data_IF_838564369162
#
_entry.id   IF_838564369162
#
_cell.length_a   1.000
_cell.length_b   1.000
_cell.length_c   1.000
_cell.angle_alpha   90.00
_cell.angle_beta   90.00
_cell.angle_gamma   90.00
#
_symmetry.space_group_name_H-M   'P 1'
#
loop_
_entity.id
_entity.type
_entity.pdbx_description
1 polymer ?
#
# COMPACT_ATOMS: atom_id res chain seq x y z
N UNK A 1 59.68 8.23 -31.32
CA UNK A 1 59.13 8.68 -30.65
C UNK A 1 58.05 9.09 -30.94
N UNK A 2 56.42 8.22 -31.33
CA UNK A 2 55.36 9.21 -31.10
C UNK A 2 54.41 8.13 -30.71
N UNK A 3 53.71 7.52 -29.92
CA UNK A 3 53.00 6.36 -29.57
C UNK A 3 51.60 6.30 -29.93
N UNK A 4 51.10 5.27 -31.17
CA UNK A 4 49.73 5.31 -31.42
C UNK A 4 48.67 5.16 -30.23
N UNK A 5 48.07 5.82 -30.54
CA UNK A 5 46.63 6.05 -29.71
C UNK A 5 46.00 5.04 -29.42
N UNK A 6 45.64 4.97 -28.14
CA UNK A 6 45.14 4.10 -27.42
C UNK A 6 43.17 4.15 -28.40
N UNK A 7 42.78 2.84 -28.36
CA UNK A 7 41.42 2.90 -29.06
C UNK A 7 40.43 3.00 -27.53
N UNK A 8 39.65 4.04 -27.77
CA UNK A 8 38.14 4.16 -26.69
C UNK A 8 37.60 2.88 -26.71
N UNK A 9 36.92 2.17 -25.47
CA UNK A 9 36.15 1.18 -25.45
C UNK A 9 34.75 1.77 -25.95
N UNK A 10 33.61 1.28 -26.49
CA UNK A 10 32.57 1.20 -26.95
C UNK A 10 31.44 1.48 -25.66
N UNK A 11 30.03 2.33 -25.98
CA UNK A 11 29.30 2.12 -25.19
C UNK A 11 28.34 1.08 -24.66
N UNK A 12 28.55 0.10 -23.41
CA UNK A 12 27.40 -0.82 -23.25
C UNK A 12 26.12 -0.47 -23.34
N UNK A 13 25.51 -1.50 -23.76
CA UNK A 13 23.95 -0.94 -23.71
C UNK A 13 23.34 -0.91 -22.21
N UNK A 14 22.79 0.64 -22.04
CA UNK A 14 22.33 0.29 -20.71
C UNK A 14 21.18 -0.64 -20.52
N UNK A 15 21.16 -1.07 -19.17
CA UNK A 15 19.67 -1.74 -18.90
C UNK A 15 18.57 -1.13 -19.22
N UNK A 16 17.56 -1.52 -19.91
CA UNK A 16 16.37 -1.27 -20.04
C UNK A 16 15.75 -1.16 -18.74
N UNK A 17 15.59 0.57 -18.11
CA UNK A 17 15.02 0.82 -16.57
C UNK A 17 13.62 -0.08 -16.81
N UNK A 18 13.74 -1.29 -16.85
CA UNK A 18 12.20 -1.50 -15.95
C UNK A 18 11.76 -0.45 -15.20
N UNK A 19 10.91 0.23 -15.89
CA UNK A 19 10.28 1.25 -15.42
C UNK A 19 9.54 0.88 -13.79
N UNK A 20 9.78 0.28 -12.49
CA UNK A 20 9.69 0.31 -11.45
C UNK A 20 9.23 1.77 -11.55
N UNK A 21 8.04 1.85 -11.43
CA UNK A 21 7.22 3.16 -11.16
C UNK A 21 7.79 4.12 -10.18
N UNK A 22 8.64 4.60 -10.14
CA UNK A 22 8.47 5.76 -9.10
C UNK A 22 7.43 6.58 -8.60
N UNK A 23 6.35 5.58 -7.98
CA UNK A 23 4.78 6.18 -7.83
C UNK A 23 5.97 7.52 -6.58
N UNK A 24 6.30 8.68 -7.22
CA UNK A 24 6.14 9.70 -6.16
C UNK A 24 4.81 9.14 -5.27
N UNK A 25 4.94 10.21 -4.18
CA UNK A 25 3.43 9.86 -3.02
C UNK A 25 2.60 9.88 -3.98
N UNK A 26 1.66 8.91 -3.77
CA UNK A 26 0.13 8.64 -4.73
C UNK A 26 -1.03 9.58 -4.27
N UNK A 27 -1.13 10.52 -4.82
CA UNK A 27 -2.14 11.41 -4.03
C UNK A 27 -3.44 10.50 -3.36
N UNK A 28 -3.74 10.56 -2.20
CA UNK A 28 -4.45 9.71 -0.83
C UNK A 28 -5.68 9.59 -2.03
N UNK A 29 -6.20 8.38 -2.13
CA UNK A 29 -7.44 7.84 -2.37
C UNK A 29 -8.36 7.76 -1.55
N UNK A 30 -8.93 8.61 -0.86
CA UNK A 30 -9.98 8.75 0.21
C UNK A 30 -11.35 7.44 -0.57
N UNK A 31 -11.33 6.36 0.33
CA UNK A 31 -12.68 5.56 -0.36
C UNK A 31 -13.62 5.70 0.97
N UNK A 32 -15.00 6.16 0.91
CA UNK A 32 -15.49 6.02 1.91
C UNK A 32 -15.91 4.17 2.48
N UNK A 33 -16.33 3.36 3.73
CA UNK A 33 -16.67 2.49 3.83
C UNK A 33 -17.64 2.88 5.17
N UNK A 34 -18.48 3.43 5.40
CA UNK A 34 -19.72 3.15 6.05
C UNK A 34 -19.67 4.85 6.87
N UNK A 35 -19.14 4.08 8.33
CA UNK A 35 -18.30 5.42 8.82
C UNK A 35 -16.78 5.65 8.84
N UNK A 36 -15.86 5.06 7.77
CA UNK A 36 -14.99 4.78 7.82
C UNK A 36 -14.30 5.36 6.71
N UNK A 37 -13.69 6.34 6.37
CA UNK A 37 -12.82 7.27 5.21
C UNK A 37 -11.27 6.05 5.63
N UNK A 38 -11.05 5.17 4.03
CA UNK A 38 -9.90 4.73 3.86
C UNK A 38 -8.77 4.98 3.09
N UNK A 39 -7.45 5.31 2.88
CA UNK A 39 -6.84 5.94 1.98
C UNK A 39 -6.56 4.55 1.38
N UNK A 40 -6.94 4.47 0.09
CA UNK A 40 -6.69 3.46 -0.49
C UNK A 40 -5.40 3.88 -1.68
N UNK A 41 -4.85 4.65 -1.83
CA UNK A 41 -4.06 5.15 -2.51
C UNK A 41 -2.29 4.45 -1.84
N UNK A 42 -2.23 4.71 0.32
CA UNK A 42 -1.55 4.51 0.76
C UNK A 42 -1.36 3.23 1.29
N UNK A 43 -1.89 2.22 1.15
CA UNK A 43 -1.65 0.91 1.73
C UNK A 43 0.06 0.34 0.99
N UNK A 44 0.45 -0.30 2.51
CA UNK A 44 1.84 -0.34 3.27
C UNK A 44 1.45 -1.33 3.33
N UNK A 45 2.46 -2.96 2.85
CA UNK A 45 2.51 -3.76 3.62
C UNK A 45 3.18 -3.98 5.32
N UNK A 46 2.85 -4.57 5.63
CA UNK A 46 3.23 -4.99 7.08
C UNK A 46 3.05 -6.65 7.29
N UNK A 47 4.10 -7.09 7.81
CA UNK A 47 3.91 -8.50 8.23
C UNK A 47 3.22 -9.32 7.87
N UNK A 48 2.49 -9.33 6.56
CA UNK A 48 1.32 -10.36 5.41
C UNK A 48 0.23 -9.90 5.40
N UNK A 49 0.18 -8.63 6.39
CA UNK A 49 -1.31 -7.88 5.88
C UNK A 49 -0.66 -6.33 5.15
N UNK A 50 -1.64 -5.74 4.81
CA UNK A 50 -1.85 -4.58 4.22
C UNK A 50 -2.39 -3.03 5.22
N UNK A 51 -1.81 -2.38 5.27
CA UNK A 51 -2.23 -1.37 6.31
C UNK A 51 -2.32 -0.40 5.41
N UNK A 52 -3.28 0.76 5.77
CA UNK A 52 -3.77 2.15 5.38
C UNK A 52 -3.90 3.00 6.23
N UNK A 53 -3.47 4.69 6.31
CA UNK A 53 -3.98 5.64 6.95
C UNK A 53 -5.43 5.16 7.02
N UNK A 54 -6.53 5.65 7.53
CA UNK A 54 -8.29 5.56 7.50
C UNK A 54 -8.00 6.73 8.83
N UNK A 55 -9.67 7.03 8.57
CA UNK A 55 -10.16 8.52 9.58
C UNK A 55 -11.65 7.22 9.96
N UNK A 56 -12.18 7.71 11.28
CA UNK A 56 -13.07 7.28 11.45
C UNK A 56 -14.21 8.23 11.64
N UNK A 57 -15.73 7.53 12.18
CA UNK A 57 -16.52 8.44 12.11
C UNK A 57 -16.24 10.03 12.73
N UNK A 58 -15.45 9.85 13.56
CA UNK A 58 -15.00 10.99 14.27
C UNK A 58 -14.10 12.07 13.42
N UNK A 59 -13.75 11.49 12.63
CA UNK A 59 -12.83 12.09 11.65
C UNK A 59 -11.45 12.08 12.23
N UNK A 60 -11.18 11.31 13.09
CA UNK A 60 -10.05 11.07 13.87
C UNK A 60 -9.17 9.76 12.66
N UNK A 61 -7.89 10.14 12.62
CA UNK A 61 -6.92 9.29 11.72
C UNK A 61 -6.33 7.91 12.63
N UNK A 62 -6.92 6.93 12.50
CA UNK A 62 -6.21 5.40 12.37
C UNK A 62 -5.58 5.00 11.43
N UNK A 63 -4.96 3.65 11.79
CA UNK A 63 -4.01 2.54 11.05
C UNK A 63 -5.48 1.58 10.59
N UNK A 64 -5.69 1.44 9.38
CA UNK A 64 -6.33 0.18 8.93
C UNK A 64 -6.01 -0.84 8.50
N UNK A 65 -5.71 -2.06 8.64
CA UNK A 65 -4.79 -3.44 8.59
C UNK A 65 -5.94 -4.16 8.17
N UNK A 66 -5.60 -5.25 7.24
CA UNK A 66 -6.50 -6.00 6.00
C UNK A 66 -5.52 -7.18 6.20
N UNK A 67 -5.54 -8.82 6.68
CA UNK A 67 -5.30 -9.75 6.71
C UNK A 67 -5.89 -10.59 5.40
N UNK A 68 -5.35 -10.12 3.83
CA UNK A 68 -6.26 -11.12 3.10
C UNK A 68 -5.95 -12.67 2.98
N UNK A 69 -5.22 -12.90 3.79
CA UNK A 69 -5.17 -14.69 3.92
C UNK A 69 -5.73 -15.09 4.96
N UNK A 70 -6.47 -14.20 5.85
CA UNK A 70 -7.20 -14.80 6.81
C UNK A 70 -8.60 -13.81 6.13
N UNK A 71 -9.04 -13.26 5.53
CA UNK A 71 -9.80 -12.48 5.70
C UNK A 71 -10.26 -11.54 6.85
N UNK A 72 -9.63 -11.46 7.64
CA UNK A 72 -8.93 -10.26 8.92
C UNK A 72 -9.26 -9.22 8.30
N UNK A 73 -9.60 -8.18 9.40
CA UNK A 73 -9.45 -6.84 9.88
C UNK A 73 -8.45 -6.69 10.51
N UNK A 74 -7.83 -4.97 11.11
CA UNK A 74 -7.64 -4.92 12.38
C UNK A 74 -7.23 -3.59 12.32
N UNK A 75 -7.81 -2.62 13.41
CA UNK A 75 -7.87 -1.48 13.33
C UNK A 75 -7.34 -0.43 14.34
N UNK A 76 -6.45 0.27 14.46
CA UNK A 76 -5.61 1.13 15.44
C UNK A 76 -6.67 1.90 16.48
N UNK A 77 -7.55 2.27 17.51
CA UNK A 77 -7.91 3.02 18.67
C UNK A 77 -7.48 4.44 18.12
N UNK A 78 -7.92 5.20 18.89
CA UNK A 78 -7.58 6.91 19.51
C UNK A 78 -6.35 6.81 19.67
N UNK A 79 -5.68 5.95 20.66
CA UNK A 79 -4.26 6.13 21.04
C UNK A 79 -3.21 4.95 20.56
N UNK A 80 -3.70 4.85 18.72
CA UNK A 80 -2.50 4.45 18.02
C UNK A 80 -2.28 2.60 18.38
N UNK A 81 -2.95 2.34 19.29
CA UNK A 81 -2.94 0.91 20.01
C UNK A 81 -3.68 -0.38 18.98
N UNK A 82 -2.90 -1.15 18.29
CA UNK A 82 -3.45 -2.27 17.26
C UNK A 82 -4.79 -3.18 18.33
N UNK A 83 -6.25 -3.46 17.88
CA UNK A 83 -6.86 -4.04 18.52
C UNK A 83 -6.17 -5.68 17.90
N UNK A 84 -6.97 -6.70 18.43
CA UNK A 84 -7.05 -8.07 18.30
C UNK A 84 -7.95 -8.04 16.50
N UNK A 85 -7.09 -9.09 16.05
CA UNK A 85 -7.93 -9.12 14.52
C UNK A 85 -8.92 -9.92 14.50
N UNK A 86 -10.22 -9.24 14.23
CA UNK A 86 -11.76 -9.49 13.98
C UNK A 86 -11.74 -9.73 12.47
N UNK A 87 -12.94 -10.71 12.21
CA UNK A 87 -13.45 -10.77 10.92
C UNK A 87 -14.83 -9.71 10.82
N UNK A 88 -14.66 -9.22 9.35
CA UNK A 88 -15.47 -7.92 9.27
C UNK A 88 -17.21 -7.91 9.66
N UNK A 89 -17.48 -7.47 10.87
CA UNK A 89 -18.74 -7.71 11.09
C UNK A 89 -19.68 -6.54 10.81
N UNK A 90 -19.42 -5.93 9.66
CA UNK A 90 -20.40 -4.79 8.95
C UNK A 90 -20.20 -5.32 7.77
N UNK A 91 -21.21 -4.77 6.70
CA UNK A 91 -21.09 -5.12 4.86
C UNK A 91 -19.85 -4.11 4.91
N UNK A 92 -20.02 -2.55 5.10
CA UNK A 92 -18.61 -2.07 4.72
C UNK A 92 -17.03 -2.34 5.05
N UNK A 93 -17.43 -3.05 6.06
CA UNK A 93 -16.11 -3.79 6.51
C UNK A 93 -15.33 -5.12 5.56
N UNK A 94 -16.58 -5.57 5.17
CA UNK A 94 -16.56 -6.69 4.53
C UNK A 94 -16.45 -6.49 3.04
N UNK A 95 -16.80 -5.18 2.23
CA UNK A 95 -16.70 -4.51 1.14
C UNK A 95 -15.71 -4.11 1.23
N UNK A 96 -14.82 -3.48 2.31
CA UNK A 96 -13.66 -3.20 2.12
C UNK A 96 -12.45 -4.28 1.78
N UNK A 97 -12.82 -5.09 2.87
CA UNK A 97 -11.79 -6.35 2.36
C UNK A 97 -11.49 -7.30 1.24
N UNK A 98 -13.35 -7.20 0.84
CA UNK A 98 -13.43 -7.84 -0.97
C UNK A 98 -12.49 -6.69 -1.39
N UNK A 99 -12.65 -5.91 -1.74
CA UNK A 99 -11.91 -4.35 -2.57
C UNK A 99 -10.60 -4.85 -2.64
N UNK A 100 -10.03 -4.84 -1.39
CA UNK A 100 -8.85 -4.58 -1.05
C UNK A 100 -7.88 -6.18 -1.63
N UNK A 101 -8.59 -7.14 -1.44
CA UNK A 101 -7.97 -8.70 -1.05
C UNK A 101 -8.30 -8.96 -2.82
N UNK A 102 -9.38 -8.35 -3.80
CA UNK A 102 -9.86 -8.67 -5.17
C UNK A 102 -8.85 -7.64 -5.51
N UNK A 103 -7.96 -6.30 -5.50
CA UNK A 103 -7.28 -5.37 -6.16
C UNK A 103 -5.76 -5.91 -5.73
N UNK A 104 -5.19 -7.19 -4.78
CA UNK A 104 -4.07 -7.41 -4.97
C UNK A 104 -3.48 -8.28 -5.25
N UNK A 105 -4.26 -9.21 -5.95
CA UNK A 105 -4.15 -10.60 -6.77
C UNK A 105 -4.26 -10.43 -8.36
N UNK A 106 -3.78 -9.59 -8.97
CA UNK A 106 -3.32 -9.06 -10.30
C UNK A 106 -1.89 -8.90 -10.54
#
# INVERSE_FOLDING_TARGET
PRPAAAAAPAPRPKPAATAARSAGPKPPEWRTYGPLQVDFANWQPLGGSMVAPALNSAGQSIFLAVNCTAGKLNATGEAGAWKSWDAPQSEFEQQLVRDLCRVGGG
#
